data_IF_303803400796
#
_entry.id   IF_303803400796
#
_cell.length_a   1.000
_cell.length_b   1.000
_cell.length_c   1.000
_cell.angle_alpha   90.00
_cell.angle_beta   90.00
_cell.angle_gamma   90.00
#
_symmetry.space_group_name_H-M   'P 1'
#
loop_
_entity.id
_entity.type
_entity.pdbx_description
1 polymer ?
#
# COMPACT_ATOMS: atom_id res chain seq x y z
N UNK A 1 1.72 -14.71 -13.18
CA UNK A 1 2.00 -13.17 -12.65
C UNK A 1 2.08 -12.02 -13.62
N UNK A 2 1.02 -11.01 -12.85
CA UNK A 2 0.91 -9.64 -13.61
C UNK A 2 1.96 -8.58 -13.14
N UNK A 3 2.84 -8.45 -14.34
CA UNK A 3 3.77 -7.44 -13.91
C UNK A 3 3.65 -6.01 -13.12
N UNK A 4 3.74 -5.73 -12.41
CA UNK A 4 3.54 -4.12 -11.45
C UNK A 4 4.22 -3.38 -12.66
N UNK A 5 3.31 -2.38 -12.76
CA UNK A 5 3.68 -1.40 -13.90
C UNK A 5 4.64 -0.35 -13.22
N UNK A 6 5.60 -0.46 -12.73
CA UNK A 6 6.51 0.20 -11.42
C UNK A 6 8.14 0.34 -11.86
N UNK A 7 8.39 0.94 -12.42
CA UNK A 7 10.06 1.24 -12.55
C UNK A 7 10.82 0.99 -11.83
N UNK A 8 11.83 1.08 -11.39
CA UNK A 8 13.12 1.46 -10.92
C UNK A 8 13.32 3.09 -11.15
N UNK A 9 13.02 3.88 -9.65
CA UNK A 9 13.40 4.88 -9.27
C UNK A 9 11.43 5.84 -9.48
N UNK A 10 10.48 4.69 -9.74
CA UNK A 10 9.30 5.39 -9.29
C UNK A 10 9.09 5.14 -7.77
N UNK A 11 7.86 5.80 -7.59
CA UNK A 11 8.15 6.10 -5.73
C UNK A 11 6.64 5.44 -5.58
N UNK A 12 7.17 4.04 -4.27
CA UNK A 12 6.31 3.29 -3.68
C UNK A 12 5.55 3.60 -2.55
N UNK A 13 4.55 3.43 -2.17
CA UNK A 13 4.02 3.63 -0.64
C UNK A 13 3.55 2.38 -0.26
N UNK A 14 4.31 2.05 0.78
CA UNK A 14 3.95 1.12 0.88
C UNK A 14 2.75 0.85 2.02
N UNK A 15 1.55 0.74 2.04
CA UNK A 15 0.27 0.78 3.07
C UNK A 15 0.27 -0.14 4.10
N UNK A 16 0.36 -0.49 5.44
CA UNK A 16 0.25 -1.36 6.03
C UNK A 16 -1.36 -2.02 5.97
N UNK A 17 -1.84 -2.63 5.19
CA UNK A 17 -3.16 -3.19 5.41
C UNK A 17 -3.37 -4.54 6.26
N UNK A 18 -4.42 -4.22 7.15
CA UNK A 18 -4.10 -5.50 8.22
C UNK A 18 -5.66 -5.90 7.38
N UNK A 19 -6.16 -5.38 6.30
CA UNK A 19 -7.77 -5.88 5.41
C UNK A 19 -6.79 -6.57 4.20
N UNK A 20 -7.46 -7.83 3.95
CA UNK A 20 -6.46 -8.45 3.36
C UNK A 20 -7.23 -7.93 1.95
N UNK A 21 -8.55 -7.57 1.51
CA UNK A 21 -8.75 -6.95 1.01
C UNK A 21 -8.02 -5.74 0.05
N UNK A 22 -7.25 -5.11 0.70
CA UNK A 22 -6.18 -4.14 0.19
C UNK A 22 -5.06 -4.25 -0.52
N UNK A 23 -4.64 -6.19 -0.02
CA UNK A 23 -3.03 -6.30 -0.72
C UNK A 23 -3.57 -6.40 -1.92
N UNK A 24 -2.63 -5.87 -2.84
CA UNK A 24 -2.28 -5.82 -4.29
C UNK A 24 -3.05 -4.75 -4.49
N UNK A 25 -3.31 -3.98 -4.54
CA UNK A 25 -4.52 -2.48 -5.01
C UNK A 25 -2.87 -1.98 -5.45
N UNK A 26 -2.89 -1.37 -6.39
CA UNK A 26 -1.91 -0.47 -7.09
C UNK A 26 -2.66 0.94 -7.47
N UNK A 27 -2.15 1.62 -6.62
CA UNK A 27 -2.78 3.47 -6.23
C UNK A 27 -1.89 3.99 -7.18
N UNK A 28 -2.87 5.55 -7.74
CA UNK A 28 -1.79 6.35 -8.04
C UNK A 28 -2.27 7.61 -6.42
N UNK A 29 -1.17 8.21 -6.43
CA UNK A 29 -1.11 9.57 -5.60
C UNK A 29 -1.98 10.74 -6.49
N UNK A 30 -3.24 11.17 -5.91
CA UNK A 30 -3.85 12.20 -6.27
C UNK A 30 -3.60 13.71 -5.61
N UNK A 31 -3.28 13.36 -4.08
CA UNK A 31 -3.12 14.88 -3.49
C UNK A 31 -2.27 14.14 -2.20
N UNK A 32 -2.07 15.24 -1.07
CA UNK A 32 -1.76 15.12 0.48
C UNK A 32 -2.63 15.69 1.20
N UNK A 33 -2.40 15.24 2.32
CA UNK A 33 -3.33 15.26 3.42
C UNK A 33 -2.28 16.02 4.63
N UNK A 34 -0.98 15.73 4.47
CA UNK A 34 -0.23 16.22 5.37
C UNK A 34 -0.49 14.81 6.54
N UNK A 35 -0.09 15.55 7.59
CA UNK A 35 0.57 14.67 9.36
C UNK A 35 -1.08 14.43 9.46
N UNK A 36 -1.73 13.04 9.75
CA UNK A 36 -2.80 13.47 10.72
C UNK A 36 -2.73 11.59 11.09
N UNK A 37 -3.60 11.96 12.62
CA UNK A 37 -3.86 10.64 13.23
C UNK A 37 -5.01 9.57 12.81
N UNK A 38 -4.10 8.38 12.36
CA UNK A 38 -4.48 7.53 11.65
C UNK A 38 -4.69 6.20 12.45
N UNK A 39 -5.72 5.21 12.30
CA UNK A 39 -6.32 4.29 13.22
C UNK A 39 -5.11 3.00 12.88
N UNK A 40 -4.69 2.27 14.27
CA UNK A 40 -3.42 1.55 14.54
C UNK A 40 -2.02 2.29 14.03
N UNK A 41 -1.92 3.58 14.24
CA UNK A 41 -0.73 4.42 14.16
C UNK A 41 -0.58 4.76 15.64
N UNK A 42 0.46 4.86 16.51
CA UNK A 42 0.51 5.37 17.71
C UNK A 42 1.30 7.27 17.27
N UNK A 43 1.52 7.73 16.64
CA UNK A 43 2.04 9.18 16.00
C UNK A 43 0.99 9.90 14.55
N UNK A 44 1.08 10.41 14.70
CA UNK A 44 0.63 10.81 13.46
C UNK A 44 1.62 10.63 12.10
N UNK A 45 1.07 9.97 10.96
CA UNK A 45 1.90 9.88 10.05
C UNK A 45 1.15 11.11 8.82
N UNK A 46 2.09 10.81 7.86
CA UNK A 46 1.49 11.58 6.60
C UNK A 46 0.47 10.96 6.14
N UNK A 47 -0.75 11.12 5.11
CA UNK A 47 -1.41 10.72 4.60
C UNK A 47 -1.54 10.86 3.51
N UNK A 48 -1.71 10.36 2.34
CA UNK A 48 -1.42 10.33 0.91
C UNK A 48 -3.25 10.03 0.23
N UNK A 49 -3.87 11.20 -0.72
CA UNK A 49 -4.97 10.57 -1.28
C UNK A 49 -4.60 10.27 -2.53
N UNK A 50 -5.35 9.21 -2.53
CA UNK A 50 -4.99 8.09 -3.39
C UNK A 50 -6.01 7.89 -4.49
N UNK A 51 -6.29 7.28 -5.84
CA UNK A 51 -7.07 6.66 -6.50
C UNK A 51 -6.44 4.89 -7.00
N UNK A 52 -7.24 4.05 -6.65
CA UNK A 52 -7.15 2.65 -7.60
C UNK A 52 -6.64 2.78 -8.91
N UNK A 53 -5.92 2.46 -9.59
CA UNK A 53 -5.33 2.10 -10.86
C UNK A 53 -5.62 0.90 -10.84
N UNK A 54 -5.28 -0.23 -10.67
CA UNK A 54 -5.78 -1.36 -10.40
C UNK A 54 -5.82 -2.16 -8.94
N UNK A 55 -6.67 -3.36 -9.23
CA UNK A 55 -6.80 -4.51 -8.10
C UNK A 55 -8.41 -3.92 -7.46
N UNK A 56 -8.98 -4.09 -6.34
CA UNK A 56 -10.22 -4.29 -5.84
C UNK A 56 -10.21 -2.55 -5.49
N UNK A 57 -11.90 -2.25 -4.45
CA UNK A 57 -11.78 -1.44 -3.96
C UNK A 57 -10.76 -1.06 -2.44
N UNK A 58 -10.07 0.11 -1.86
CA UNK A 58 -10.06 0.12 -0.86
C UNK A 58 -11.48 0.11 0.03
N UNK A 59 -10.70 -0.89 1.17
CA UNK A 59 -11.31 -0.73 2.55
C UNK A 59 -11.40 -0.62 3.60
N UNK A 60 -12.33 0.22 4.13
CA UNK A 60 -12.19 0.61 5.46
C UNK A 60 -12.57 -0.01 6.40
N UNK A 61 -12.10 -0.09 7.26
CA UNK A 61 -13.14 -0.73 8.46
C UNK A 61 -13.46 0.53 9.82
N UNK A 62 -14.34 0.41 10.31
CA UNK A 62 -15.29 1.43 10.95
C UNK A 62 -15.03 1.01 12.47
N UNK A 63 -14.79 1.86 13.35
CA UNK A 63 -15.04 1.34 14.66
C UNK A 63 -16.08 0.63 15.31
N UNK A 64 -16.96 0.10 14.52
CA UNK A 64 -18.45 -0.77 14.84
C UNK A 64 -18.51 -1.83 14.37
N UNK A 65 -17.11 -2.29 13.02
CA UNK A 65 -16.98 -3.40 12.14
C UNK A 65 -17.51 -3.12 10.85
N UNK A 66 -17.70 -2.44 10.73
CA UNK A 66 -18.51 -2.00 8.98
C UNK A 66 -17.47 -1.55 8.29
N UNK A 67 -17.73 -2.03 6.90
CA UNK A 67 -16.57 -2.28 6.18
C UNK A 67 -17.16 -0.77 4.85
N UNK A 68 -16.48 -0.16 4.44
CA UNK A 68 -16.69 0.43 3.48
C UNK A 68 -15.82 0.66 2.24
N UNK A 69 -16.40 0.88 0.92
CA UNK A 69 -15.25 0.43 -0.25
C UNK A 69 -15.68 1.32 -1.01
N UNK A 70 -14.18 1.89 -1.68
CA UNK A 70 -14.00 3.03 -2.38
C UNK A 70 -13.08 2.74 -3.63
N UNK A 71 -13.19 3.41 -4.31
CA UNK A 71 -12.24 3.72 -5.04
C UNK A 71 -11.30 4.60 -5.25
N UNK A 72 -11.34 5.65 -4.48
CA UNK A 72 -10.85 6.92 -4.17
C UNK A 72 -10.57 7.09 -2.55
N UNK A 73 -9.50 7.58 -1.57
CA UNK A 73 -9.39 7.57 -0.34
C UNK A 73 -8.24 7.64 0.05
N UNK A 74 -8.33 8.07 1.39
CA UNK A 74 -7.39 8.29 2.33
C UNK A 74 -6.08 7.06 2.49
N UNK A 75 -4.82 7.12 2.43
CA UNK A 75 -4.04 6.04 2.78
C UNK A 75 -2.83 6.96 3.96
N UNK A 76 -2.52 5.93 5.14
CA UNK A 76 -1.56 6.54 5.68
C UNK A 76 -0.05 5.82 5.00
N UNK A 77 0.65 6.63 5.19
CA UNK A 77 2.04 6.57 4.67
C UNK A 77 2.86 5.19 5.97
N UNK A 78 3.48 4.74 5.48
CA UNK A 78 4.22 3.85 6.19
C UNK A 78 5.41 3.60 5.95
N UNK A 79 5.90 3.47 4.34
CA UNK A 79 7.36 3.91 4.51
C UNK A 79 6.93 4.48 2.90
N UNK A 80 7.49 5.04 2.66
CA UNK A 80 7.44 6.09 1.27
C UNK A 80 8.83 5.28 0.61
N UNK A 81 9.72 4.54 0.38
CA UNK A 81 10.57 4.15 -0.54
C UNK A 81 10.30 4.06 -2.32
N UNK A 82 11.94 4.91 -2.51
CA UNK A 82 12.09 4.64 -4.16
C UNK A 82 11.95 3.04 -4.04
N UNK A 83 11.45 2.41 -5.32
CA UNK A 83 11.92 1.05 -6.41
C UNK A 83 12.84 1.07 -6.19
N UNK A 84 13.78 0.44 -5.24
CA UNK A 84 15.83 0.43 -6.22
C UNK A 84 15.50 -1.02 -6.54
N UNK A 85 16.00 -1.01 -7.40
CA UNK A 85 16.51 -2.34 -8.35
C UNK A 85 17.04 -3.20 -7.21
N UNK A 86 16.50 -4.65 -7.03
CA UNK A 86 17.02 -5.64 -6.51
C UNK A 86 18.62 -5.47 -6.05
N UNK A 87 18.77 -5.74 -5.31
CA UNK A 87 20.15 -6.35 -4.41
C UNK A 87 20.38 -7.86 -5.21
N UNK A 88 21.12 -8.38 -5.68
CA UNK A 88 21.07 -9.83 -5.69
C UNK A 88 21.15 -10.87 -4.64
N UNK A 89 21.38 -10.03 -3.55
CA UNK A 89 21.07 -10.76 -2.24
C UNK A 89 20.03 -10.70 -1.52
N UNK A 90 18.77 -9.77 -2.16
CA UNK A 90 17.56 -9.79 -1.47
C UNK A 90 16.60 -10.87 -2.60
N UNK A 91 16.77 -11.55 -3.77
CA UNK A 91 16.26 -12.26 -4.33
C UNK A 91 16.02 -13.66 -3.90
N UNK A 92 17.29 -13.94 -3.48
CA UNK A 92 17.05 -15.78 -3.41
C UNK A 92 16.51 -15.27 -1.87
N UNK A 93 16.16 -14.17 -0.49
CA UNK A 93 14.78 -14.26 0.31
C UNK A 93 13.19 -14.34 -0.61
N UNK A 94 13.16 -13.66 -1.50
CA UNK A 94 11.90 -13.56 -1.95
C UNK A 94 11.36 -14.79 -2.76
N UNK A 95 12.28 -15.86 -3.45
CA UNK A 95 12.01 -16.82 -4.45
C UNK A 95 11.89 -18.32 -2.83
N UNK A 96 12.11 -17.99 -2.00
CA UNK A 96 12.18 -18.85 -0.36
C UNK A 96 10.46 -18.64 0.00
N UNK A 97 10.13 -17.75 -0.36
CA UNK A 97 8.39 -17.38 0.02
C UNK A 97 7.70 -17.82 -0.25
N UNK A 98 7.85 -17.55 -1.70
CA UNK A 98 7.12 -18.23 -3.01
C UNK A 98 6.99 -20.37 -3.05
N UNK A 99 7.93 -21.05 -2.30
CA UNK A 99 7.85 -22.57 -2.29
C UNK A 99 7.14 -22.47 -0.80
N UNK A 100 6.39 -22.49 -0.64
CA UNK A 100 5.52 -23.53 0.37
C UNK A 100 4.01 -23.31 0.52
N UNK A 101 3.48 -24.33 0.00
CA UNK A 101 2.45 -25.19 -0.22
C UNK A 101 1.39 -24.62 -1.27
#
# INVERSE_FOLDING_TARGET
MKLLNCRVGDLAVTVKAELPENIGNVVRIIGSEGERSWYGFDKPTHVWEVVIVEGGPLVYESGNGQKSYTHRGCVPDVFLRRIARPRPETIEELEEDCCVL
#
